data_IF_774570500841
#
_entry.id   IF_774570500841
#
_cell.length_a   1.000
_cell.length_b   1.000
_cell.length_c   1.000
_cell.angle_alpha   90.00
_cell.angle_beta   90.00
_cell.angle_gamma   90.00
#
_symmetry.space_group_name_H-M   'P 1'
#
loop_
_entity.id
_entity.type
_entity.pdbx_description
1 polymer ?
#
# COMPACT_ATOMS: atom_id res chain seq x y z
N UNK A 1 -15.42 4.58 -28.41
CA UNK A 1 -14.04 3.82 -28.14
C UNK A 1 -14.48 3.31 -26.65
N UNK A 2 -14.30 1.96 -26.18
CA UNK A 2 -14.74 1.35 -25.33
C UNK A 2 -13.82 1.61 -23.66
N UNK A 3 -14.34 1.62 -22.79
CA UNK A 3 -13.73 1.76 -21.32
C UNK A 3 -13.32 0.81 -20.96
N UNK A 4 -13.19 -0.87 -21.42
CA UNK A 4 -12.43 -1.88 -21.04
C UNK A 4 -10.99 -1.82 -21.62
N UNK A 5 -10.44 -0.69 -22.24
CA UNK A 5 -9.20 -1.44 -22.57
C UNK A 5 -7.83 -0.87 -21.53
N UNK A 6 -8.09 -0.18 -19.80
CA UNK A 6 -8.02 -0.09 -19.08
C UNK A 6 -8.11 -0.75 -17.91
N UNK A 7 -8.87 -1.85 -18.00
CA UNK A 7 -9.64 -3.14 -16.90
C UNK A 7 -8.39 -4.64 -17.04
N UNK A 8 -8.38 -4.25 -18.74
CA UNK A 8 -7.27 -5.61 -18.66
C UNK A 8 -5.77 -5.46 -18.31
N UNK A 9 -5.11 -4.89 -18.21
CA UNK A 9 -4.07 -4.42 -17.48
C UNK A 9 -3.86 -4.33 -15.86
N UNK A 10 -5.00 -4.16 -15.43
CA UNK A 10 -5.38 -3.66 -13.90
C UNK A 10 -6.24 -5.08 -13.81
N UNK A 11 -6.59 -6.19 -14.06
CA UNK A 11 -7.02 -7.39 -13.67
C UNK A 11 -5.96 -8.38 -14.18
N UNK A 12 -5.05 -8.01 -15.42
CA UNK A 12 -4.31 -8.86 -15.35
C UNK A 12 -2.96 -9.06 -14.62
N UNK A 13 -2.52 -7.53 -13.76
CA UNK A 13 -1.97 -7.52 -12.87
C UNK A 13 -2.29 -8.45 -11.77
N UNK A 14 -3.22 -7.68 -11.31
CA UNK A 14 -4.00 -8.49 -10.51
C UNK A 14 -3.79 -9.97 -10.07
N UNK A 15 -4.37 -10.92 -11.27
CA UNK A 15 -4.88 -11.99 -11.80
C UNK A 15 -3.31 -12.14 -11.66
N UNK A 16 -2.00 -11.86 -11.98
CA UNK A 16 -0.44 -12.66 -11.74
C UNK A 16 -0.21 -12.49 -10.41
N UNK A 17 -0.74 -11.52 -9.85
CA UNK A 17 -0.18 -11.65 -8.55
C UNK A 17 -1.10 -12.07 -7.46
N UNK A 18 -2.02 -12.57 -7.59
CA UNK A 18 -3.19 -13.60 -7.01
C UNK A 18 -2.44 -15.17 -7.51
N UNK A 19 -2.04 -15.37 -8.71
CA UNK A 19 -1.54 -16.66 -9.06
C UNK A 19 -0.21 -16.77 -8.22
N UNK A 20 0.42 -15.78 -7.92
CA UNK A 20 1.94 -15.81 -7.65
C UNK A 20 1.80 -16.31 -6.42
N UNK A 21 1.11 -15.34 -5.52
CA UNK A 21 1.00 -15.56 -3.67
C UNK A 21 0.34 -17.04 -3.86
N UNK A 22 -0.76 -17.52 -4.72
CA UNK A 22 -1.11 -18.41 -4.06
C UNK A 22 -0.01 -19.97 -4.76
N UNK A 23 0.38 -19.81 -5.51
CA UNK A 23 1.68 -21.06 -6.06
C UNK A 23 2.88 -20.50 -4.39
N UNK A 24 3.03 -19.58 -4.45
CA UNK A 24 4.38 -19.63 -3.25
C UNK A 24 3.29 -19.78 -2.15
N UNK A 25 2.51 -19.89 -1.65
CA UNK A 25 1.85 -20.16 -0.13
C UNK A 25 1.37 -21.79 -0.27
N UNK A 26 1.11 -22.30 -1.50
CA UNK A 26 1.30 -23.56 -1.72
C UNK A 26 2.40 -24.68 -1.64
N UNK A 27 3.56 -23.87 -1.85
CA UNK A 27 4.40 -24.01 -1.48
C UNK A 27 5.17 -24.28 0.00
N UNK A 28 4.91 -23.65 0.54
CA UNK A 28 5.62 -23.07 1.61
C UNK A 28 4.45 -24.25 2.53
N UNK A 29 3.09 -24.31 2.35
CA UNK A 29 2.78 -25.73 3.13
C UNK A 29 3.12 -26.94 2.89
N UNK A 30 3.80 -26.79 2.01
CA UNK A 30 3.98 -28.42 1.39
C UNK A 30 5.59 -28.43 2.29
N UNK A 31 6.13 -27.11 2.96
CA UNK A 31 7.50 -27.23 3.50
C UNK A 31 7.27 -27.31 5.05
N UNK A 32 6.95 -28.16 5.90
CA UNK A 32 6.92 -27.76 7.00
C UNK A 32 8.02 -27.01 8.06
N UNK A 33 9.09 -27.42 7.52
CA UNK A 33 10.18 -26.93 8.16
C UNK A 33 10.36 -25.34 7.72
N UNK A 34 10.16 -24.55 6.78
CA UNK A 34 10.00 -23.29 6.38
C UNK A 34 9.20 -23.01 6.80
N UNK A 35 7.99 -23.15 7.69
CA UNK A 35 6.94 -22.64 8.08
C UNK A 35 6.75 -21.62 9.16
N UNK A 36 7.90 -22.03 10.25
CA UNK A 36 8.30 -21.16 11.20
C UNK A 36 9.02 -20.02 10.89
N UNK A 37 10.04 -20.07 9.84
CA UNK A 37 10.67 -18.95 9.62
C UNK A 37 9.89 -17.94 8.56
N UNK A 38 8.88 -18.73 7.90
CA UNK A 38 8.10 -17.69 6.80
C UNK A 38 6.86 -17.44 7.23
N UNK A 39 5.81 -17.62 8.32
CA UNK A 39 5.00 -17.42 8.78
C UNK A 39 4.48 -16.17 8.69
N UNK A 40 5.08 -15.00 9.23
CA UNK A 40 4.85 -13.74 8.91
C UNK A 40 4.83 -13.32 7.49
N UNK A 41 5.24 -13.92 6.26
CA UNK A 41 4.96 -13.62 4.92
C UNK A 41 3.89 -14.52 5.20
N UNK A 42 3.54 -15.66 5.06
CA UNK A 42 2.11 -16.31 4.80
C UNK A 42 0.92 -15.43 5.65
N UNK A 43 1.09 -15.15 6.52
CA UNK A 43 0.00 -13.39 7.16
C UNK A 43 -0.53 -12.88 6.05
N UNK A 44 1.21 -12.22 5.81
CA UNK A 44 1.04 -10.80 5.15
C UNK A 44 0.34 -10.89 3.67
N UNK A 45 0.87 -12.68 3.05
CA UNK A 45 0.20 -12.55 1.76
C UNK A 45 -1.02 -12.55 1.58
N UNK A 46 -2.20 -14.07 2.67
CA UNK A 46 -3.21 -13.57 3.10
C UNK A 46 -3.90 -12.72 2.83
N UNK A 47 -3.19 -11.82 3.52
CA UNK A 47 -3.82 -10.16 3.83
C UNK A 47 -3.76 -9.41 2.80
N UNK A 48 -3.28 -9.60 1.42
CA UNK A 48 -3.19 -8.74 0.59
C UNK A 48 -4.18 -9.54 -0.99
N UNK A 49 -4.29 -11.54 -0.33
CA UNK A 49 -5.28 -11.79 -1.31
C UNK A 49 -6.58 -11.40 -1.29
N UNK A 50 -6.78 -11.07 0.57
CA UNK A 50 -8.23 -10.37 0.74
C UNK A 50 -8.42 -9.30 0.14
N UNK A 51 -7.30 -8.48 0.42
CA UNK A 51 -7.93 -7.32 -0.14
C UNK A 51 -7.66 -6.97 -1.62
N UNK A 52 -6.84 -7.85 -2.64
CA UNK A 52 -6.89 -7.71 -3.87
C UNK A 52 -8.34 -8.70 -4.28
N UNK A 53 -8.65 -9.07 -3.28
CA UNK A 53 -10.18 -9.85 -3.92
C UNK A 53 -11.27 -8.96 -3.46
N UNK A 54 -10.92 -7.66 -2.24
CA UNK A 54 -12.12 -6.86 -2.02
C UNK A 54 -11.66 -5.90 -3.38
N UNK A 55 -10.26 -5.59 -3.72
CA UNK A 55 -10.45 -4.52 -4.48
C UNK A 55 -11.15 -4.65 -6.46
N UNK A 56 -11.15 -5.95 -6.53
CA UNK A 56 -11.98 -6.64 -7.85
C UNK A 56 -13.38 -6.68 -7.87
N UNK A 57 -13.92 -6.96 -6.54
CA UNK A 57 -15.34 -7.13 -6.18
C UNK A 57 -16.00 -5.55 -5.51
N UNK A 58 -15.35 -4.42 -5.77
CA UNK A 58 -15.24 -3.39 -5.52
C UNK A 58 -16.53 -2.74 -6.70
N UNK A 59 -18.13 -2.67 -6.45
CA UNK A 59 -19.19 -2.66 -7.56
C UNK A 59 -19.51 -1.54 -7.18
N UNK A 60 -19.58 -0.29 -7.66
CA UNK A 60 -19.66 0.92 -7.56
C UNK A 60 -21.17 1.00 -8.12
N UNK A 61 -22.14 2.14 -7.80
CA UNK A 61 -23.39 2.24 -7.74
C UNK A 61 -23.09 3.82 -8.73
N UNK A 62 -23.05 4.81 -8.46
CA UNK A 62 -22.44 6.06 -9.15
C UNK A 62 -21.46 5.84 -10.11
N UNK A 63 -21.30 6.37 -11.84
CA UNK A 63 -20.75 5.94 -12.70
C UNK A 63 -19.70 7.47 -12.67
N UNK A 64 -19.83 8.53 -12.04
CA UNK A 64 -19.34 9.55 -11.90
C UNK A 64 -18.08 9.39 -10.54
N UNK A 65 -18.67 9.19 -9.56
CA UNK A 65 -18.21 8.93 -8.70
C UNK A 65 -17.03 7.73 -8.98
N UNK A 66 -17.09 6.43 -9.34
CA UNK A 66 -16.52 6.04 -9.39
C UNK A 66 -15.45 6.19 -10.56
N UNK A 67 -15.50 6.46 -11.39
CA UNK A 67 -14.04 7.30 -12.77
C UNK A 67 -12.83 7.77 -11.86
N UNK A 68 -13.77 8.86 -10.78
CA UNK A 68 -12.99 10.15 -9.97
C UNK A 68 -12.40 8.92 -9.20
N UNK A 69 -13.03 8.09 -8.09
CA UNK A 69 -12.01 7.30 -7.41
C UNK A 69 -10.88 6.41 -7.97
N UNK A 70 -11.43 5.76 -9.17
CA UNK A 70 -10.49 5.24 -10.06
C UNK A 70 -9.31 5.87 -10.16
N UNK A 71 -9.53 6.93 -11.05
CA UNK A 71 -8.40 7.62 -11.23
C UNK A 71 -7.59 8.54 -9.99
N UNK A 72 -7.93 8.20 -8.93
CA UNK A 72 -7.47 8.83 -7.53
C UNK A 72 -6.21 7.32 -7.57
N UNK A 73 -6.93 6.35 -7.23
CA UNK A 73 -6.44 4.86 -7.19
C UNK A 73 -5.58 4.86 -8.10
N UNK A 74 -5.43 5.43 -9.34
CA UNK A 74 -4.51 5.32 -10.41
C UNK A 74 -2.91 5.74 -9.84
N UNK A 75 -3.05 6.35 -9.51
CA UNK A 75 -2.08 7.83 -8.85
C UNK A 75 -1.47 7.28 -7.35
N UNK A 76 -2.07 6.32 -6.77
CA UNK A 76 -1.58 6.03 -5.62
C UNK A 76 -0.54 4.67 -5.95
N UNK A 77 -0.11 4.46 -6.90
CA UNK A 77 0.94 3.77 -7.26
C UNK A 77 0.60 2.11 -6.80
N UNK A 78 -0.98 1.63 -6.44
CA UNK A 78 -1.46 0.25 -6.21
C UNK A 78 -0.88 -0.73 -7.37
N UNK A 79 -1.09 -0.31 -8.55
CA UNK A 79 -0.59 -1.36 -9.83
C UNK A 79 0.64 -1.64 -9.43
N UNK A 80 1.77 -1.16 -9.47
CA UNK A 80 2.66 -0.86 -9.58
C UNK A 80 2.90 -2.04 -8.14
N UNK A 81 2.78 -1.59 -6.97
CA UNK A 81 2.90 -2.45 -5.60
C UNK A 81 2.31 -3.67 -6.12
N UNK A 82 1.33 -4.07 -6.67
CA UNK A 82 0.44 -5.06 -6.78
C UNK A 82 1.24 -6.05 -7.80
N UNK A 83 1.68 -5.67 -9.04
CA UNK A 83 2.36 -6.06 -9.93
C UNK A 83 4.38 -6.38 -9.31
N UNK A 84 4.45 -5.82 -8.31
CA UNK A 84 5.64 -5.29 -7.84
C UNK A 84 5.88 -7.00 -6.56
N UNK A 85 4.81 -7.20 -6.28
CA UNK A 85 4.68 -8.41 -5.49
C UNK A 85 4.84 -9.81 -5.75
N UNK A 86 3.58 -9.75 -7.19
CA UNK A 86 3.40 -10.66 -7.94
C UNK A 86 5.09 -10.97 -8.14
N UNK A 87 5.91 -10.75 -9.19
CA UNK A 87 6.79 -10.39 -9.41
C UNK A 87 8.01 -10.96 -8.21
N UNK A 88 7.73 -10.49 -6.62
CA UNK A 88 8.42 -11.30 -5.55
C UNK A 88 8.51 -12.35 -5.47
N UNK A 89 6.73 -13.08 -5.38
CA UNK A 89 6.45 -13.98 -5.14
C UNK A 89 6.74 -14.94 -5.93
N UNK A 90 6.49 -14.90 -7.62
CA UNK A 90 7.40 -15.60 -8.34
C UNK A 90 8.67 -15.94 -8.04
N UNK A 91 9.84 -14.83 -7.88
CA UNK A 91 10.67 -14.97 -7.76
C UNK A 91 11.30 -15.74 -6.10
N UNK A 92 10.73 -16.26 -5.49
CA UNK A 92 10.95 -16.25 -4.11
C UNK A 92 10.54 -17.82 -4.42
N UNK A 93 9.41 -17.98 -4.86
CA UNK A 93 9.01 -19.46 -5.09
C UNK A 93 10.56 -20.20 -5.77
N UNK A 94 10.56 -19.18 -6.89
CA UNK A 94 11.78 -20.62 -7.46
C UNK A 94 12.65 -20.55 -6.84
N UNK A 95 12.96 -19.58 -5.76
CA UNK A 95 14.21 -19.59 -5.04
C UNK A 95 14.28 -20.87 -4.14
N UNK A 96 13.00 -20.92 -3.62
CA UNK A 96 12.75 -21.87 -2.72
C UNK A 96 12.86 -23.06 -3.05
N UNK A 97 12.32 -23.25 -4.53
CA UNK A 97 12.25 -24.75 -5.44
C UNK A 97 13.35 -25.01 -5.53
N UNK A 98 14.84 -23.74 -5.94
CA UNK A 98 15.92 -23.94 -5.94
C UNK A 98 16.49 -24.63 -4.54
N UNK A 99 16.06 -24.02 -3.47
CA UNK A 99 16.81 -24.85 -2.35
C UNK A 99 16.21 -25.64 -2.24
N UNK A 100 14.99 -26.50 -2.12
CA UNK A 100 14.50 -27.67 -1.72
C UNK A 100 14.70 -28.91 -2.68
N UNK A 101 15.38 -28.09 -4.02
CA UNK A 101 15.94 -29.34 -5.64
C UNK A 101 16.82 -30.47 -4.55
N UNK A 102 17.24 -30.75 -3.72
CA UNK A 102 18.16 -31.72 -3.59
C UNK A 102 18.05 -32.52 -1.89
N UNK A 103 17.03 -31.80 -1.22
CA UNK A 103 16.65 -33.02 -0.33
C UNK A 103 16.93 -34.22 -0.19
N UNK A 104 17.80 -34.82 -0.12
CA UNK A 104 17.95 -36.40 -0.26
C UNK A 104 19.09 -36.43 1.01
N UNK A 105 18.16 -37.06 2.32
CA UNK A 105 18.93 -37.40 3.83
C UNK A 105 20.10 -37.23 4.36
N UNK A 106 20.69 -36.24 4.09
CA UNK A 106 22.04 -35.70 4.73
C UNK A 106 22.74 -34.13 4.91
N UNK A 107 21.90 -33.41 4.64
CA UNK A 107 22.97 -31.86 4.51
C UNK A 107 21.64 -30.74 4.53
N UNK A 108 21.67 -30.35 6.11
CA UNK A 108 20.77 -28.65 6.22
C UNK A 108 19.44 -28.91 6.22
N UNK A 109 19.04 -28.79 7.33
CA UNK A 109 17.36 -28.52 7.13
C UNK A 109 16.99 -27.24 6.43
N UNK A 110 15.69 -27.20 5.77
CA UNK A 110 15.43 -25.70 5.12
C UNK A 110 14.96 -24.61 5.83
N UNK A 111 15.01 -24.88 6.95
CA UNK A 111 15.41 -23.94 8.22
C UNK A 111 16.25 -23.19 8.29
N UNK A 112 17.13 -24.43 8.27
CA UNK A 112 19.03 -23.93 8.40
C UNK A 112 19.23 -23.32 6.88
N UNK A 113 18.93 -23.50 6.29
CA UNK A 113 19.33 -23.24 5.09
C UNK A 113 18.70 -21.40 4.60
N UNK A 114 17.53 -21.06 5.69
CA UNK A 114 16.99 -19.70 5.64
C UNK A 114 17.18 -18.85 6.03
N UNK A 115 17.77 -19.62 6.95
CA UNK A 115 18.25 -19.04 8.36
C UNK A 115 20.13 -19.43 8.79
N UNK A 116 20.65 -19.58 8.28
CA UNK A 116 22.25 -20.02 7.86
C UNK A 116 22.81 -19.65 6.82
N UNK A 117 23.65 -18.77 6.38
CA UNK A 117 24.09 -18.09 5.35
C UNK A 117 23.56 -16.65 5.26
N UNK A 118 24.92 -15.64 5.57
CA UNK A 118 24.74 -13.92 5.02
C UNK A 118 23.62 -13.53 4.26
N UNK A 119 24.05 -14.44 2.82
CA UNK A 119 23.24 -13.64 2.03
C UNK A 119 21.47 -14.17 1.76
N UNK A 120 21.71 -15.59 2.36
CA UNK A 120 19.88 -16.08 2.62
C UNK A 120 18.97 -15.32 3.24
N UNK A 121 19.55 -15.01 4.62
CA UNK A 121 19.31 -14.39 5.73
C UNK A 121 18.49 -13.12 5.04
N UNK A 122 19.55 -12.46 3.92
CA UNK A 122 19.33 -11.08 3.57
C UNK A 122 18.32 -11.51 2.78
N UNK A 123 18.04 -12.19 1.59
CA UNK A 123 16.93 -12.90 0.70
C UNK A 123 15.75 -12.97 1.13
N UNK A 124 15.75 -13.58 2.53
CA UNK A 124 14.62 -14.01 2.76
C UNK A 124 13.73 -12.08 3.85
N UNK A 125 14.97 -12.04 4.57
CA UNK A 125 14.71 -10.40 4.80
C UNK A 125 14.09 -9.00 3.93
N UNK A 126 14.30 -9.29 2.52
CA UNK A 126 14.07 -8.39 1.49
C UNK A 126 12.65 -8.89 0.96
N UNK A 127 12.58 -10.30 0.62
CA UNK A 127 11.50 -10.47 0.13
C UNK A 127 9.98 -10.25 1.61
N UNK A 128 10.63 -10.29 2.92
CA UNK A 128 9.42 -10.25 3.89
C UNK A 128 8.82 -8.52 3.77
N UNK A 129 10.40 -7.70 3.67
CA UNK A 129 10.19 -6.13 3.02
C UNK A 129 9.10 -6.23 1.59
N UNK A 130 9.48 -6.77 0.67
CA UNK A 130 8.47 -6.74 -0.34
C UNK A 130 7.36 -6.67 -0.22
N UNK A 131 6.56 -8.48 0.86
CA UNK A 131 5.34 -7.95 0.91
C UNK A 131 4.84 -7.21 2.15
N UNK A 132 5.46 -6.96 2.78
CA UNK A 132 4.91 -5.82 3.83
C UNK A 132 4.62 -5.08 3.32
N UNK A 133 5.64 -4.19 1.88
CA UNK A 133 5.51 -3.05 1.64
C UNK A 133 4.16 -3.12 0.48
N UNK A 134 4.20 -4.43 -0.33
CA UNK A 134 2.86 -4.52 -1.12
C UNK A 134 1.55 -4.28 -0.29
N UNK A 135 1.35 -4.94 1.12
CA UNK A 135 0.42 -5.51 1.73
C UNK A 135 -0.41 -3.74 2.18
N UNK A 136 0.96 -3.06 2.60
CA UNK A 136 0.41 -1.60 2.93
C UNK A 136 0.23 -0.61 2.03
N UNK A 137 0.97 -0.73 1.10
CA UNK A 137 0.23 -0.12 -0.16
C UNK A 137 -0.92 -0.09 -0.71
N UNK A 138 -1.43 -1.92 -0.80
CA UNK A 138 -2.58 -1.84 -1.32
C UNK A 138 -3.62 -1.47 -0.47
N UNK A 139 -3.45 -1.87 1.01
CA UNK A 139 -4.37 -2.15 1.99
C UNK A 139 -4.86 -0.03 2.26
N UNK A 140 -3.95 0.48 2.14
CA UNK A 140 -3.97 1.85 2.26
C UNK A 140 -4.91 2.59 1.08
N UNK A 141 -4.57 2.09 0.17
CA UNK A 141 -5.70 2.61 -1.19
C UNK A 141 -6.94 2.22 -1.47
N UNK A 142 -6.86 1.03 -1.23
CA UNK A 142 -8.35 0.11 -0.90
C UNK A 142 -8.91 1.13 0.07
N UNK A 143 -8.36 1.25 1.32
CA UNK A 143 -9.01 1.99 2.07
C UNK A 143 -9.22 3.62 2.23
N UNK A 144 -8.28 4.16 1.31
CA UNK A 144 -8.23 5.28 0.34
C UNK A 144 -9.62 5.44 -0.34
N UNK A 145 -9.58 4.34 -1.16
CA UNK A 145 -10.82 4.71 -2.17
C UNK A 145 -12.18 4.26 -1.90
N UNK A 146 -12.53 3.58 -0.73
CA UNK A 146 -13.91 3.25 0.07
C UNK A 146 -13.64 4.48 0.42
N UNK A 147 -13.20 5.14 1.25
CA UNK A 147 -13.21 6.65 2.25
C UNK A 147 -13.92 7.39 1.33
N UNK A 148 -13.53 7.58 -0.01
CA UNK A 148 -13.50 8.46 -0.82
C UNK A 148 -14.69 8.62 -1.56
N UNK A 149 -15.54 7.19 -2.25
CA UNK A 149 -16.72 7.10 -2.50
C UNK A 149 -17.66 7.31 -1.19
N UNK A 150 -17.42 6.80 0.31
CA UNK A 150 -18.52 6.95 1.20
C UNK A 150 -18.66 8.78 1.19
N UNK A 151 -17.42 9.28 1.61
CA UNK A 151 -17.56 10.98 1.41
C UNK A 151 -18.33 11.20 0.76
N UNK A 152 -17.76 10.95 -0.98
CA UNK A 152 -18.51 11.58 -2.08
C UNK A 152 -20.04 11.33 -2.20
N UNK A 153 -20.40 10.54 -1.54
CA UNK A 153 -21.72 9.61 -1.28
C UNK A 153 -23.05 11.02 -0.93
N UNK A 154 -23.97 11.34 -1.83
CA UNK A 154 -24.56 12.60 -1.56
C UNK A 154 -25.61 12.23 -0.82
N UNK A 155 -25.71 11.21 0.31
CA UNK A 155 -27.29 10.50 0.87
C UNK A 155 -26.64 10.86 2.59
N UNK A 156 -25.30 11.37 2.71
CA UNK A 156 -24.30 10.99 4.35
C UNK A 156 -25.68 11.81 4.97
N UNK A 157 -26.50 11.26 6.49
CA UNK A 157 -26.69 12.00 7.26
C UNK A 157 -25.24 12.85 8.22
N UNK A 158 -25.68 13.78 8.85
CA UNK A 158 -24.36 14.91 9.44
C UNK A 158 -23.75 13.56 10.08
N UNK A 159 -23.98 12.35 10.93
CA UNK A 159 -23.36 11.94 11.90
C UNK A 159 -22.71 10.99 11.26
N UNK A 160 -23.17 10.63 9.49
CA UNK A 160 -22.24 9.82 9.22
C UNK A 160 -21.33 10.47 8.45
N UNK A 161 -21.08 11.60 7.98
CA UNK A 161 -20.50 12.56 7.94
C UNK A 161 -18.79 12.64 8.57
N UNK A 162 -19.32 12.78 9.63
CA UNK A 162 -18.79 12.83 11.42
C UNK A 162 -17.78 11.61 11.10
N UNK A 163 -18.60 10.20 11.61
CA UNK A 163 -17.60 8.85 11.18
C UNK A 163 -16.66 9.51 9.88
N UNK A 164 -17.20 9.37 9.27
CA UNK A 164 -16.29 9.49 7.84
C UNK A 164 -14.72 10.31 8.03
N UNK A 165 -15.23 10.79 8.33
CA UNK A 165 -14.53 12.21 8.64
C UNK A 165 -13.41 11.83 10.40
N UNK A 166 -13.71 10.94 10.85
CA UNK A 166 -12.85 9.89 11.86
C UNK A 166 -11.96 9.35 11.18
N UNK A 167 -12.74 8.51 10.42
CA UNK A 167 -12.38 7.11 9.81
C UNK A 167 -10.93 8.02 8.90
N UNK A 168 -11.24 8.81 8.14
CA UNK A 168 -9.66 9.32 7.75
C UNK A 168 -8.87 10.06 8.20
N UNK A 169 -9.43 10.63 9.57
CA UNK A 169 -8.18 10.87 10.25
C UNK A 169 -7.32 9.67 10.66
N UNK A 170 -8.30 8.58 10.94
CA UNK A 170 -7.58 7.29 11.42
C UNK A 170 -6.35 6.45 10.59
N UNK A 171 -6.90 6.62 8.99
CA UNK A 171 -6.31 6.18 8.02
C UNK A 171 -4.73 6.98 7.43
N UNK A 172 -5.41 8.61 8.03
CA UNK A 172 -3.91 9.55 7.84
C UNK A 172 -2.49 9.60 8.73
N UNK A 173 -3.14 8.78 10.29
CA UNK A 173 -3.00 8.71 10.83
C UNK A 173 -1.74 7.13 11.11
N UNK A 174 -2.28 6.36 10.47
CA UNK A 174 -1.72 4.59 10.10
C UNK A 174 -0.49 4.90 8.95
N UNK A 175 -0.91 5.59 7.67
CA UNK A 175 -0.29 6.33 6.66
C UNK A 175 1.45 6.69 7.73
N UNK A 176 0.80 7.71 8.26
CA UNK A 176 2.38 8.52 8.54
C UNK A 176 3.30 7.18 9.59
N UNK A 177 2.58 6.73 10.64
CA UNK A 177 2.98 5.87 11.42
C UNK A 177 4.13 4.68 10.57
N UNK A 178 3.14 4.58 9.45
CA UNK A 178 3.95 3.54 8.65
C UNK A 178 5.08 4.23 7.74
N UNK A 179 5.13 5.55 7.36
CA UNK A 179 6.25 6.18 6.55
C UNK A 179 7.52 6.07 7.66
N UNK A 180 6.93 6.69 8.96
CA UNK A 180 8.21 6.68 10.05
C UNK A 180 8.84 5.19 10.23
N UNK A 181 7.91 4.10 10.24
CA UNK A 181 8.34 2.94 10.34
C UNK A 181 9.02 2.42 9.86
N UNK A 182 8.70 2.76 8.13
CA UNK A 182 9.38 2.22 6.99
C UNK A 182 10.89 3.36 6.84
N UNK A 183 11.13 4.67 7.38
CA UNK A 183 12.44 5.37 7.73
C UNK A 183 13.34 4.94 8.25
N UNK A 184 12.83 4.40 9.69
CA UNK A 184 13.32 3.62 10.66
C UNK A 184 14.21 2.44 9.98
N UNK A 185 13.26 1.11 9.44
CA UNK A 185 13.61 0.32 8.71
C UNK A 185 14.95 0.36 7.49
N UNK A 186 14.59 1.46 7.16
CA UNK A 186 15.70 1.85 5.94
C UNK A 186 16.85 2.45 6.53
N UNK A 187 17.14 2.97 7.54
CA UNK A 187 17.93 3.27 8.69
C UNK A 187 18.68 2.22 9.03
N UNK A 188 17.89 1.21 9.36
CA UNK A 188 18.24 0.34 9.95
C UNK A 188 19.53 -0.65 9.38
N UNK A 189 18.74 -1.06 7.48
CA UNK A 189 19.01 -1.71 6.48
C UNK A 189 20.46 -1.28 6.53
N UNK A 190 20.31 -0.12 5.84
CA UNK A 190 21.39 1.18 5.62
C UNK A 190 22.97 0.78 6.43
N UNK A 191 22.36 0.71 7.95
CA UNK A 191 23.59 0.66 9.18
C UNK A 191 24.35 -1.23 9.18
N UNK A 192 23.49 -1.85 8.94
CA UNK A 192 23.82 -3.30 8.27
C UNK A 192 24.98 -3.63 7.23
N UNK A 193 24.15 -2.30 6.17
CA UNK A 193 25.01 -2.33 5.07
C UNK A 193 26.64 -1.68 5.44
N UNK A 194 26.89 -0.78 6.25
CA UNK A 194 27.66 -0.31 6.65
C UNK A 194 28.75 -1.24 7.68
N UNK A 195 28.28 -1.71 8.69
CA UNK A 195 29.13 -3.20 8.77
C UNK A 195 29.32 -4.33 8.42
N UNK A 196 28.88 -4.60 7.11
CA UNK A 196 29.23 -5.31 6.10
C UNK A 196 30.04 -4.93 5.33
N UNK A 197 30.32 -3.82 5.37
CA UNK A 197 31.63 -3.02 4.35
C UNK A 197 32.94 -2.83 5.50
N UNK A 198 32.69 -2.46 6.59
CA UNK A 198 33.75 -2.26 7.37
C UNK A 198 33.67 -3.32 8.90
N UNK A 199 33.91 -4.54 8.55
CA UNK A 199 33.93 -5.13 10.02
C UNK A 199 34.98 -5.08 10.51
N UNK A 200 34.78 -4.62 12.25
CA UNK A 200 35.56 -4.12 13.32
C UNK A 200 36.68 -5.97 13.26
N UNK A 201 36.12 -6.52 12.71
CA UNK A 201 37.32 -8.19 12.94
C UNK A 201 37.87 -8.55 11.59
N UNK A 202 39.29 -8.47 11.17
CA UNK A 202 40.14 -8.68 9.82
C UNK A 202 40.11 -9.88 9.38
N UNK A 203 39.43 -11.09 10.35
CA UNK A 203 39.64 -12.64 9.80
C UNK A 203 38.89 -12.79 8.87
N UNK A 204 39.54 -12.48 7.44
CA UNK A 204 39.03 -12.93 6.18
C UNK A 204 39.31 -14.11 6.06
N UNK A 205 38.50 -14.73 5.93
CA UNK A 205 38.31 -16.14 5.22
C UNK A 205 38.28 -16.06 3.74
N UNK A 206 38.71 -16.50 2.63
CA UNK A 206 38.87 -16.24 1.21
C UNK A 206 37.02 -16.15 0.82
N UNK A 207 36.72 -17.25 1.20
CA UNK A 207 35.01 -17.39 0.95
C UNK A 207 33.86 -16.22 1.45
N UNK A 208 34.23 -15.87 2.47
CA UNK A 208 33.51 -14.91 3.21
C UNK A 208 33.34 -13.37 2.09
N UNK A 209 34.38 -13.45 1.31
CA UNK A 209 33.75 -11.86 0.86
C UNK A 209 32.67 -12.26 -0.51
N UNK A 210 32.50 -13.00 -1.03
CA UNK A 210 31.78 -13.14 -1.93
C UNK A 210 30.05 -13.11 -1.34
N UNK A 211 29.67 -14.13 -0.50
CA UNK A 211 28.54 -13.67 0.37
C UNK A 211 28.22 -12.39 0.82
N UNK A 212 28.94 -11.75 1.62
CA UNK A 212 29.21 -10.63 2.12
C UNK A 212 28.45 -9.45 0.85
N UNK A 213 29.52 -9.37 -0.30
CA UNK A 213 29.26 -8.30 -1.35
C UNK A 213 27.65 -9.19 -2.02
N UNK A 214 27.34 -10.42 -1.85
CA UNK A 214 25.82 -10.56 -2.27
C UNK A 214 24.92 -10.05 -1.33
N UNK A 215 25.33 -10.25 -0.01
CA UNK A 215 24.20 -9.88 1.28
C UNK A 215 24.37 -8.28 1.03
N UNK A 216 25.14 -7.72 0.73
CA UNK A 216 25.02 -6.08 0.04
C UNK A 216 24.11 -5.75 -0.67
N UNK A 217 24.13 -6.33 -1.76
CA UNK A 217 23.14 -5.71 -3.00
C UNK A 217 21.97 -6.76 -2.51
N UNK A 218 21.89 -7.06 -1.63
CA UNK A 218 20.19 -7.58 -1.12
C UNK A 218 19.92 -6.85 -0.28
N UNK A 219 20.99 -5.81 0.67
CA UNK A 219 20.34 -4.67 1.33
C UNK A 219 20.06 -3.66 0.68
N UNK A 220 20.80 -3.67 -0.48
CA UNK A 220 20.67 -2.38 -1.59
C UNK A 220 19.25 -2.03 -1.99
N UNK A 221 19.14 -3.71 -2.13
CA UNK A 221 17.58 -4.28 -2.95
C UNK A 221 16.53 -3.56 -2.20
N UNK A 222 16.43 -3.78 -0.69
CA UNK A 222 16.15 -4.04 0.65
C UNK A 222 15.68 -1.88 1.07
N UNK A 223 17.12 -1.56 0.92
CA UNK A 223 16.65 0.01 0.70
C UNK A 223 15.58 0.57 -0.23
N UNK A 224 15.76 0.74 -1.21
CA UNK A 224 15.20 0.94 -2.57
C UNK A 224 13.88 0.93 -2.38
N UNK A 225 13.51 -0.61 -2.05
CA UNK A 225 12.49 -1.08 -1.71
C UNK A 225 11.47 0.01 -0.56
N UNK A 226 12.11 0.22 0.52
CA UNK A 226 11.53 0.95 1.53
C UNK A 226 11.25 2.40 1.43
N UNK A 227 12.58 2.92 0.41
CA UNK A 227 12.51 4.33 -0.24
C UNK A 227 11.16 4.40 -1.61
N UNK A 228 11.00 3.19 -2.13
CA UNK A 228 9.86 3.34 -2.94
C UNK A 228 8.11 3.15 -2.39
N UNK A 229 8.15 2.54 -1.43
CA UNK A 229 7.08 2.45 0.08
C UNK A 229 6.97 3.65 0.96
N UNK A 230 8.00 4.60 1.19
CA UNK A 230 7.86 5.53 1.50
C UNK A 230 6.95 6.45 0.46
N UNK A 231 7.58 6.67 -0.52
CA UNK A 231 6.88 7.32 -1.75
C UNK A 231 5.64 7.28 -2.12
N UNK A 232 5.09 6.14 -2.06
CA UNK A 232 3.57 5.31 -2.82
C UNK A 232 2.84 5.75 -1.45
N UNK A 233 3.23 5.44 -0.08
CA UNK A 233 2.80 6.00 1.16
C UNK A 233 2.25 7.89 1.55
N UNK A 234 3.32 8.16 1.01
CA UNK A 234 3.17 9.58 1.16
C UNK A 234 2.42 10.36 0.18
N UNK A 235 2.29 9.38 -1.07
CA UNK A 235 1.36 10.14 -2.88
C UNK A 235 -0.49 9.47 -1.74
N UNK A 236 -0.53 8.45 -1.67
CA UNK A 236 -1.79 8.08 -0.71
C UNK A 236 -2.22 9.35 0.14
N UNK A 237 -1.08 9.43 1.06
CA UNK A 237 -1.40 10.35 2.31
C UNK A 237 -1.90 11.82 1.80
N UNK A 238 -1.25 12.22 0.39
CA UNK A 238 -1.63 13.38 -0.64
C UNK A 238 -2.44 13.56 -0.73
N UNK A 239 -3.04 12.49 -1.18
CA UNK A 239 -4.82 12.01 -2.25
C UNK A 239 -5.56 12.17 -1.16
N UNK A 240 -5.38 11.69 0.43
CA UNK A 240 -6.38 11.75 0.98
C UNK A 240 -6.32 13.21 1.90
N UNK A 241 -5.09 13.68 1.71
CA UNK A 241 -5.50 15.32 2.68
C UNK A 241 -5.90 16.16 1.89
N UNK A 242 -6.10 16.38 0.30
CA UNK A 242 -6.83 16.74 -0.77
C UNK A 242 -7.81 16.64 -1.17
N UNK A 243 -8.46 15.52 -0.27
CA UNK A 243 -9.82 15.30 -0.20
C UNK A 243 -10.85 15.70 0.74
N UNK A 244 -10.16 15.60 1.75
CA UNK A 244 -10.35 16.16 3.27
C UNK A 244 -10.83 17.80 3.26
N UNK A 245 -9.91 18.06 2.09
CA UNK A 245 -9.88 19.75 2.21
C UNK A 245 -11.17 19.92 0.85
N UNK A 246 -10.92 19.62 0.38
CA UNK A 246 -12.33 19.89 -0.91
C UNK A 246 -13.51 19.76 -0.28
N UNK A 247 -13.40 18.94 0.94
CA UNK A 247 -14.99 18.98 1.06
C UNK A 247 -15.06 20.00 2.36
N UNK A 248 -14.03 20.43 2.85
CA UNK A 248 -13.90 22.03 3.75
C UNK A 248 -14.54 22.99 2.97
N UNK A 249 -13.99 22.97 1.27
CA UNK A 249 -14.12 24.54 0.06
C UNK A 249 -15.66 23.94 -0.16
N UNK A 250 -16.47 22.46 0.19
CA UNK A 250 -17.78 22.86 -0.67
C UNK A 250 -18.51 22.80 0.40
N UNK A 251 -18.42 23.26 1.78
CA UNK A 251 -19.43 23.44 2.20
C UNK A 251 -19.20 24.82 2.12
N UNK A 252 -18.94 25.66 2.25
CA UNK A 252 -19.45 27.21 1.84
C UNK A 252 -19.78 27.28 0.27
N UNK A 253 -20.59 26.71 -0.16
CA UNK A 253 -21.13 27.58 -1.32
C UNK A 253 -22.00 28.36 -0.41
N UNK A 254 -21.60 29.50 -0.55
CA UNK A 254 -21.94 30.94 -0.47
C UNK A 254 -22.30 31.52 -2.03
N UNK A 255 -24.03 31.24 -2.25
CA UNK A 255 -24.78 31.61 -3.37
C UNK A 255 -24.68 33.28 -3.05
N UNK A 256 -23.71 33.38 -3.96
CA UNK A 256 -23.94 34.95 -4.17
C UNK A 256 -24.67 35.41 -5.30
N UNK A 257 -26.31 35.24 -5.18
CA UNK A 257 -27.05 35.56 -5.76
C UNK A 257 -26.68 37.94 -5.92
N UNK A 258 -26.30 38.47 -7.29
CA UNK A 258 -26.15 39.38 -7.33
C UNK A 258 -27.40 39.77 -8.23
N UNK A 259 -28.77 40.97 -7.87
CA UNK A 259 -29.54 41.22 -8.27
C UNK A 259 -29.56 42.47 -8.86
N UNK A 260 -29.22 42.54 -10.14
CA UNK A 260 -29.49 43.49 -11.15
C UNK A 260 -30.59 44.60 -10.62
N UNK A 261 -30.56 45.89 -10.70
CA UNK A 261 -31.53 47.14 -10.13
C UNK A 261 -33.03 47.09 -11.00
N UNK A 262 -33.65 45.62 -12.08
CA UNK A 262 -34.58 45.66 -12.60
C UNK A 262 -35.91 44.26 -12.04
N UNK A 263 -35.32 43.58 -10.94
CA UNK A 263 -36.28 42.66 -11.04
C UNK A 263 -37.25 43.20 -9.64
N UNK A 264 -38.69 42.76 -10.06
CA UNK A 264 -39.75 43.35 -9.55
C UNK A 264 -40.40 41.79 -9.23
N UNK A 265 -40.49 41.24 -8.09
CA UNK A 265 -40.97 39.96 -7.57
C UNK A 265 -40.68 39.68 -6.06
N UNK A 266 -41.63 38.78 -5.85
CA UNK A 266 -40.97 38.41 -4.07
C UNK A 266 -40.56 36.56 -4.67
N UNK A 267 -39.45 36.31 -4.05
CA UNK A 267 -38.89 35.04 -4.62
C UNK A 267 -38.74 34.17 -2.74
N UNK A 268 -39.24 33.01 -2.45
CA UNK A 268 -39.45 32.46 -1.19
C UNK A 268 -38.04 31.62 -1.28
N UNK A 269 -36.92 31.56 -0.98
CA UNK A 269 -35.74 30.84 -0.91
C UNK A 269 -35.83 30.37 0.46
N UNK A 270 -35.69 28.79 0.33
CA UNK A 270 -35.42 27.68 1.34
C UNK A 270 -33.88 27.82 2.22
N UNK A 271 -33.82 28.48 2.80
CA UNK A 271 -32.27 28.20 3.85
C UNK A 271 -32.57 26.95 4.76
N UNK A 272 -31.54 26.08 4.89
CA UNK A 272 -31.16 25.38 5.69
C UNK A 272 -30.01 25.83 6.77
N UNK A 273 -29.89 26.96 6.46
CA UNK A 273 -28.31 27.57 7.49
C UNK A 273 -28.80 28.22 8.56
N UNK A 274 -28.21 28.41 9.59
CA UNK A 274 -28.33 29.57 10.68
C UNK A 274 -27.78 31.24 9.81
N UNK A 275 -28.72 31.92 9.83
CA UNK A 275 -28.70 33.55 9.24
C UNK A 275 -28.26 34.30 9.93
N UNK A 276 -26.84 34.74 10.27
CA UNK A 276 -26.42 36.01 10.86
C UNK A 276 -26.64 36.83 10.19
N UNK A 277 -27.35 38.36 10.79
CA UNK A 277 -27.32 38.88 10.63
C UNK A 277 -26.74 40.49 11.32
N UNK A 278 -25.39 40.72 10.91
CA UNK A 278 -25.08 41.86 11.28
C UNK A 278 -25.56 43.46 10.86
N UNK A 279 -26.44 43.60 11.48
CA UNK A 279 -27.19 45.25 11.57
C UNK A 279 -25.95 45.90 11.77
N UNK A 280 -25.19 46.86 11.23
CA UNK A 280 -24.37 48.23 11.51
C UNK A 280 -25.72 49.25 11.90
N UNK A 281 -25.86 49.56 13.24
CA UNK A 281 -26.53 51.14 13.51
C UNK A 281 -25.41 52.02 13.57
N UNK A 282 -25.68 52.73 12.61
CA UNK A 282 -25.15 54.10 11.91
C UNK A 282 -24.02 54.42 12.32
#
# INVERSE_FOLDING_TARGET
>A
MDPFSITVGALGITEFALSSISHLRDLVDGLKEANDVIQDVIFNLNAIQLSLSALKNLQFSDNTTYTEAKEDLKKTGVAEAVNNCGQACAEFSKKLEQWTKHSSSTKLSLRDRLTVGLWNKEKVQTFRTQVHSCQSIVHFAIDSASLIILVRSENSSKTAQQEKEKQLRVLETAIQEHIQLTERKQGDALQRKKDLEYPEDEDEDEGGDAQRTLAIQEIDKQSRLLEADQIASKLVSQTISKLSTREVGNAYNTYNTSFGGSNSGFQIAHSTGTINWNGSRT
#
